data_IF_732790429913
#
_entry.id   IF_732790429913
#
_cell.length_a   1.000
_cell.length_b   1.000
_cell.length_c   1.000
_cell.angle_alpha   90.00
_cell.angle_beta   90.00
_cell.angle_gamma   90.00
#
_symmetry.space_group_name_H-M   'P 1'
#
loop_
_entity.id
_entity.type
_entity.pdbx_description
1 polymer ?
#
# COMPACT_ATOMS: atom_id res chain seq x y z
N UNK A 1 30.21 18.29 27.24
CA UNK A 1 30.64 17.72 26.48
C UNK A 1 30.40 16.31 26.14
N UNK A 2 29.71 15.61 25.51
CA UNK A 2 29.88 15.78 23.82
C UNK A 2 30.29 14.18 23.65
N UNK A 3 29.60 13.26 23.42
CA UNK A 3 28.38 13.41 22.65
C UNK A 3 27.87 11.84 22.39
N UNK A 4 26.43 12.35 21.99
CA UNK A 4 25.84 10.56 21.63
C UNK A 4 25.75 10.25 20.10
N UNK A 5 25.69 8.88 19.74
CA UNK A 5 26.52 8.85 18.46
C UNK A 5 25.79 7.11 18.03
N UNK A 6 24.36 6.45 18.67
CA UNK A 6 23.79 5.35 18.29
C UNK A 6 22.86 5.27 17.12
N UNK A 7 23.84 5.46 15.82
CA UNK A 7 23.23 5.87 13.90
C UNK A 7 23.27 4.14 13.81
N UNK A 8 22.97 3.35 13.93
CA UNK A 8 23.39 1.71 13.60
C UNK A 8 22.05 1.74 13.10
N UNK A 9 20.95 1.65 14.12
CA UNK A 9 19.81 0.98 13.95
C UNK A 9 19.02 1.09 12.70
N UNK A 10 18.70 2.70 12.69
CA UNK A 10 18.07 3.25 11.69
C UNK A 10 18.09 2.48 10.34
N UNK A 11 19.36 2.41 10.06
CA UNK A 11 19.77 1.65 8.27
C UNK A 11 18.73 0.33 8.38
N UNK A 12 18.57 -0.29 9.67
CA UNK A 12 18.20 -1.62 9.65
C UNK A 12 16.66 -1.78 8.74
N UNK A 13 16.22 -0.78 9.27
CA UNK A 13 14.48 -0.54 8.80
C UNK A 13 13.89 -0.84 7.59
N UNK A 14 15.02 -1.21 6.56
CA UNK A 14 14.45 -1.56 5.20
C UNK A 14 13.71 -2.73 5.35
N UNK A 15 12.14 -2.34 5.24
CA UNK A 15 11.34 -3.35 5.12
C UNK A 15 10.94 -4.20 3.57
N UNK A 16 12.09 -4.92 3.14
CA UNK A 16 11.81 -5.08 1.88
C UNK A 16 11.23 -6.25 1.67
N UNK A 17 9.85 -6.61 2.31
CA UNK A 17 8.87 -7.20 2.27
C UNK A 17 7.85 -7.13 1.50
N UNK A 18 7.13 -8.58 0.83
CA UNK A 18 5.58 -7.95 0.37
C UNK A 18 4.68 -7.80 1.59
N UNK A 19 3.40 -7.04 1.66
CA UNK A 19 2.59 -6.99 2.37
C UNK A 19 1.33 -7.29 1.50
N UNK A 20 0.66 -8.35 2.24
CA UNK A 20 -0.77 -8.31 1.95
C UNK A 20 -2.05 -7.24 1.62
N UNK A 21 -2.32 -6.79 0.73
CA UNK A 21 -3.35 -5.99 0.86
C UNK A 21 -4.55 -6.46 0.43
N UNK A 22 -5.87 -5.54 1.00
CA UNK A 22 -7.01 -6.32 0.79
C UNK A 22 -7.36 -7.04 -0.32
N UNK A 23 -8.50 -7.39 -0.90
CA UNK A 23 -8.61 -8.21 -1.95
C UNK A 23 -9.15 -7.09 -2.31
N UNK A 24 -9.37 -7.35 -4.10
CA UNK A 24 -10.67 -6.94 -4.71
C UNK A 24 -11.43 -7.28 -4.75
N UNK A 25 -12.47 -6.25 -4.95
CA UNK A 25 -14.08 -6.65 -4.93
C UNK A 25 -14.41 -7.44 -5.97
N UNK A 26 -14.13 -7.02 -7.26
CA UNK A 26 -14.30 -8.29 -8.23
C UNK A 26 -12.99 -8.46 -8.86
N UNK A 27 -12.49 -10.09 -9.13
CA UNK A 27 -11.29 -10.79 -9.46
C UNK A 27 -11.22 -10.65 -11.19
N UNK A 28 -10.06 -9.84 -11.14
CA UNK A 28 -10.20 -9.82 -12.37
C UNK A 28 -8.81 -9.77 -12.95
N UNK A 29 -8.15 -9.84 -14.48
CA UNK A 29 -6.51 -9.96 -14.97
C UNK A 29 -6.74 -9.47 -16.04
N UNK A 30 -5.32 -9.09 -16.92
CA UNK A 30 -5.51 -8.48 -17.77
C UNK A 30 -5.93 -6.58 -18.31
N UNK A 31 -5.99 -6.13 -16.95
CA UNK A 31 -6.56 -4.80 -16.56
C UNK A 31 -5.82 -3.56 -16.60
N UNK A 32 -5.78 -2.30 -17.18
CA UNK A 32 -5.27 -1.48 -16.29
C UNK A 32 -5.17 -0.73 -14.63
N UNK A 33 -4.09 0.00 -14.75
CA UNK A 33 -4.00 0.34 -13.44
C UNK A 33 -2.95 1.82 -12.79
N UNK A 34 -3.32 2.61 -12.39
CA UNK A 34 -2.61 3.61 -12.14
C UNK A 34 -2.95 4.05 -10.67
N UNK A 35 -2.01 5.07 -10.49
CA UNK A 35 -1.84 6.01 -8.72
C UNK A 35 -2.22 7.05 -9.23
N UNK A 36 -3.41 7.26 -8.70
CA UNK A 36 -3.50 9.02 -8.52
C UNK A 36 -4.06 9.18 -6.63
N UNK A 37 -3.50 10.29 -6.56
CA UNK A 37 -3.22 10.64 -4.86
C UNK A 37 -2.70 9.42 -3.97
N UNK A 38 -3.87 9.35 -3.07
CA UNK A 38 -3.80 8.29 -2.24
C UNK A 38 -4.55 6.72 -2.58
N UNK A 39 -5.21 6.31 -3.81
CA UNK A 39 -5.37 5.67 -4.37
C UNK A 39 -4.60 5.25 -5.59
N UNK A 40 -4.90 3.42 -5.68
CA UNK A 40 -4.60 2.62 -6.97
C UNK A 40 -5.89 2.85 -7.63
N UNK A 41 -6.17 2.92 -8.80
CA UNK A 41 -7.51 2.81 -9.88
C UNK A 41 -7.37 1.72 -10.73
N UNK A 42 -8.17 0.98 -10.66
CA UNK A 42 -8.58 -0.42 -11.37
C UNK A 42 -9.71 -0.65 -13.10
N UNK A 43 -8.67 -0.34 -14.21
CA UNK A 43 -9.88 -0.20 -15.02
C UNK A 43 -9.65 -1.35 -15.87
N UNK A 44 -11.44 -2.11 -16.15
CA UNK A 44 -11.30 -3.17 -17.13
C UNK A 44 -10.81 -4.40 -16.76
N UNK A 45 -10.22 -5.34 -17.79
CA UNK A 45 -9.85 -6.29 -17.86
C UNK A 45 -11.05 -7.79 -18.19
N UNK A 46 -10.34 -8.97 -17.45
CA UNK A 46 -11.16 -10.04 -18.06
C UNK A 46 -11.43 -10.70 -16.40
N UNK A 47 -12.84 -10.89 -16.42
CA UNK A 47 -13.17 -11.80 -14.93
C UNK A 47 -12.95 -13.00 -15.02
N UNK A 48 -13.37 -13.58 -13.95
CA UNK A 48 -13.15 -15.10 -13.67
C UNK A 48 -13.39 -15.98 -15.12
N UNK A 49 -14.95 -15.83 -15.26
CA UNK A 49 -15.75 -16.37 -16.27
C UNK A 49 -15.46 -16.11 -17.42
N UNK A 50 -14.07 -15.15 -17.39
CA UNK A 50 -13.64 -14.45 -19.29
C UNK A 50 -14.23 -13.73 -19.59
N UNK A 51 -15.48 -12.94 -19.08
CA UNK A 51 -16.38 -11.90 -19.11
C UNK A 51 -14.93 -10.44 -19.56
N UNK A 52 -15.59 -9.84 -20.04
CA UNK A 52 -14.86 -8.30 -20.41
C UNK A 52 -15.37 -7.52 -19.74
N UNK A 53 -14.50 -6.83 -18.70
CA UNK A 53 -15.13 -5.99 -17.42
C UNK A 53 -15.09 -4.88 -18.24
N UNK A 54 -16.20 -3.85 -18.16
CA UNK A 54 -15.77 -2.38 -18.03
C UNK A 54 -16.45 -1.67 -16.91
N UNK A 55 -16.06 -2.27 -16.12
CA UNK A 55 -16.30 -1.61 -14.53
C UNK A 55 -14.58 -0.68 -14.05
N UNK A 56 -14.87 -0.61 -13.17
CA UNK A 56 -13.38 0.13 -12.29
C UNK A 56 -13.54 0.07 -11.01
N UNK A 57 -12.41 -0.06 -10.11
CA UNK A 57 -12.56 0.10 -8.59
C UNK A 57 -11.30 0.80 -8.43
N UNK A 58 -11.07 1.22 -6.54
CA UNK A 58 -10.40 1.84 -6.62
C UNK A 58 -9.88 0.73 -5.04
N UNK A 59 -8.38 0.77 -5.12
CA UNK A 59 -8.01 0.62 -3.67
C UNK A 59 -7.48 1.72 -2.40
N UNK A 60 -7.38 1.47 -1.54
CA UNK A 60 -6.61 2.73 -0.83
C UNK A 60 -5.12 2.62 -0.52
N UNK A 61 -4.50 3.15 -0.75
CA UNK A 61 -2.95 2.98 -0.75
C UNK A 61 -2.64 2.45 0.75
N UNK A 62 -2.99 2.94 1.64
CA UNK A 62 -3.24 3.21 3.01
C UNK A 62 -3.74 1.75 4.09
N UNK A 63 -4.66 0.77 3.12
CA UNK A 63 -5.35 -0.39 3.36
C UNK A 63 -4.21 -1.35 2.87
N UNK A 64 -3.19 -1.22 2.42
CA UNK A 64 -1.82 -2.19 2.59
C UNK A 64 -0.93 -1.61 3.34
N UNK A 65 -0.91 -0.71 4.05
CA UNK A 65 -0.31 -0.19 5.30
C UNK A 65 -0.36 -0.66 6.44
N UNK A 66 -0.36 -2.07 6.44
CA UNK A 66 -0.74 -2.61 8.14
C UNK A 66 -0.15 -1.60 8.89
N UNK A 67 -0.78 -1.33 9.98
CA UNK A 67 -0.37 -0.30 11.05
C UNK A 67 0.62 -0.69 11.79
N UNK A 68 2.15 -0.78 11.28
CA UNK A 68 3.10 -1.21 11.86
C UNK A 68 3.90 0.21 12.14
N UNK A 69 3.56 1.54 11.90
CA UNK A 69 3.97 2.85 12.11
C UNK A 69 2.79 4.29 12.07
N UNK A 70 2.16 3.77 12.73
CA UNK A 70 1.55 4.89 13.41
C UNK A 70 2.28 5.48 14.17
N UNK A 71 3.61 6.42 13.97
CA UNK A 71 4.52 7.11 14.55
C UNK A 71 3.90 7.98 15.34
N UNK A 72 3.87 7.25 17.13
CA UNK A 72 4.25 8.26 17.97
C UNK A 72 3.71 9.88 17.35
N UNK A 73 2.68 10.48 18.16
CA UNK A 73 2.34 11.72 18.59
C UNK A 73 2.34 11.43 19.58
N UNK A 74 3.97 11.61 20.53
CA UNK A 74 4.25 12.17 21.22
C UNK A 74 3.85 14.24 21.28
N UNK A 75 2.86 14.49 21.66
CA UNK A 75 2.34 15.76 22.19
C UNK A 75 3.26 15.91 23.65
N UNK A 76 4.54 16.30 23.21
CA UNK A 76 4.71 16.60 24.81
C UNK A 76 4.79 18.57 24.81
N UNK A 77 3.79 19.04 25.88
CA UNK A 77 4.12 20.25 26.21
C UNK A 77 5.81 19.62 27.35
#
# INVERSE_FOLDING_TARGET
MGGQGWLLVDILYNQACWTRGKDMQVARRSFAAVKLHSKIYCFGGIGLYNDQLSSGEFMNIADGVNNVNKQHSLSTW
#
